data_IF_281285302402
#
_entry.id   IF_281285302402
#
_cell.length_a   1.000
_cell.length_b   1.000
_cell.length_c   1.000
_cell.angle_alpha   90.00
_cell.angle_beta   90.00
_cell.angle_gamma   90.00
#
_symmetry.space_group_name_H-M   'P 1'
#
loop_
_entity.id
_entity.type
_entity.pdbx_description
1 polymer ?
#
# COMPACT_ATOMS: atom_id res chain seq x y z
N UNK A 1 14.74 -20.33 -35.86
CA UNK A 1 15.40 -21.04 -34.21
C UNK A 1 14.08 -19.95 -33.27
N UNK A 2 13.03 -20.69 -32.49
CA UNK A 2 11.92 -20.22 -31.95
C UNK A 2 13.14 -19.64 -30.24
N UNK A 3 12.80 -18.01 -30.01
CA UNK A 3 13.87 -17.88 -29.22
C UNK A 3 13.08 -17.89 -27.78
N UNK A 4 13.79 -18.83 -27.15
CA UNK A 4 12.93 -20.42 -25.42
C UNK A 4 12.69 -18.34 -24.81
N UNK A 5 11.38 -17.73 -24.84
CA UNK A 5 10.99 -17.06 -23.66
C UNK A 5 11.44 -16.91 -22.62
N UNK A 6 12.45 -16.32 -21.66
CA UNK A 6 12.88 -16.36 -20.53
C UNK A 6 11.54 -16.86 -19.41
N UNK A 7 11.65 -17.72 -17.99
CA UNK A 7 10.66 -18.07 -17.54
C UNK A 7 10.04 -16.19 -17.12
N UNK A 8 8.99 -16.44 -17.02
CA UNK A 8 8.13 -15.29 -16.12
C UNK A 8 8.85 -15.48 -14.54
N UNK A 9 9.21 -13.80 -13.97
CA UNK A 9 9.79 -13.22 -12.62
C UNK A 9 7.64 -14.02 -12.13
N UNK A 10 8.49 -14.33 -11.05
CA UNK A 10 7.27 -15.15 -9.81
C UNK A 10 6.55 -14.14 -9.52
N UNK A 11 7.52 -12.54 -9.03
CA UNK A 11 7.35 -11.61 -8.96
C UNK A 11 5.78 -10.51 -9.73
N UNK A 12 6.06 -11.50 -10.93
CA UNK A 12 4.83 -10.64 -11.99
C UNK A 12 3.68 -11.57 -11.66
N UNK A 13 3.55 -12.88 -11.43
CA UNK A 13 3.30 -14.10 -11.25
C UNK A 13 1.77 -13.55 -10.07
N UNK A 14 2.27 -13.31 -9.10
CA UNK A 14 2.09 -12.77 -7.69
C UNK A 14 1.30 -11.58 -7.91
N UNK A 15 1.46 -10.69 -8.95
CA UNK A 15 0.64 -9.27 -9.10
C UNK A 15 -0.37 -9.50 -9.88
N UNK A 16 -0.24 -10.72 -10.44
CA UNK A 16 -1.59 -10.48 -11.22
C UNK A 16 -2.80 -11.39 -10.53
N UNK A 17 -1.80 -12.12 -9.81
CA UNK A 17 -2.74 -12.77 -8.82
C UNK A 17 -3.45 -12.03 -7.56
N UNK A 18 -2.71 -11.36 -7.11
CA UNK A 18 -3.21 -10.11 -6.33
C UNK A 18 -4.59 -9.18 -7.01
N UNK A 19 -3.90 -8.55 -8.01
CA UNK A 19 -5.06 -8.00 -8.83
C UNK A 19 -6.26 -8.73 -9.26
N UNK A 20 -5.89 -9.72 -9.50
CA UNK A 20 -7.11 -11.34 -9.81
C UNK A 20 -8.52 -10.97 -9.15
N UNK A 21 -7.62 -11.80 -7.42
CA UNK A 21 -8.06 -11.64 -6.18
C UNK A 21 -8.79 -10.59 -5.54
N UNK A 22 -8.13 -9.33 -5.54
CA UNK A 22 -8.86 -8.35 -5.61
C UNK A 22 -9.93 -7.83 -6.32
N UNK A 23 -9.71 -7.69 -7.82
CA UNK A 23 -11.33 -8.17 -8.42
C UNK A 23 -12.12 -9.18 -8.09
N UNK A 24 -12.16 -10.24 -7.39
CA UNK A 24 -13.06 -11.29 -7.42
C UNK A 24 -13.60 -10.74 -6.24
N UNK A 25 -13.40 -9.77 -5.46
CA UNK A 25 -13.71 -9.63 -4.23
C UNK A 25 -12.83 -9.61 -2.82
N UNK A 26 -11.82 -10.30 -2.95
CA UNK A 26 -10.82 -10.10 -1.91
C UNK A 26 -10.99 -11.30 -0.90
N UNK A 27 -11.76 -11.38 -0.99
CA UNK A 27 -12.47 -12.59 -0.15
C UNK A 27 -11.73 -14.05 -0.94
N UNK A 28 -10.93 -15.22 -0.61
CA UNK A 28 -9.94 -15.90 -0.69
C UNK A 28 -10.99 -16.68 -0.43
N UNK A 29 -11.85 -16.99 0.78
CA UNK A 29 -12.64 -18.13 0.92
C UNK A 29 -13.44 -18.20 0.13
N UNK A 30 -14.10 -17.79 -0.67
CA UNK A 30 -15.32 -17.29 -1.63
C UNK A 30 -15.02 -17.69 -2.92
N UNK A 31 -14.07 -17.56 -3.21
CA UNK A 31 -13.26 -17.89 -4.20
C UNK A 31 -12.52 -19.70 -4.45
N UNK A 32 -12.52 -19.78 -5.32
CA UNK A 32 -11.44 -21.25 -5.66
C UNK A 32 -10.34 -21.02 -6.36
N UNK A 33 -8.86 -21.52 -5.87
CA UNK A 33 -8.06 -21.83 -6.54
C UNK A 33 -7.72 -21.69 -8.14
N UNK A 34 -8.36 -22.81 -8.71
CA UNK A 34 -8.79 -22.81 -10.06
C UNK A 34 -9.69 -21.38 -10.85
N UNK A 35 -10.58 -20.74 -10.15
CA UNK A 35 -11.25 -19.58 -10.77
C UNK A 35 -9.88 -18.74 -10.18
N UNK A 36 -9.50 -18.65 -9.47
CA UNK A 36 -8.17 -17.53 -9.34
C UNK A 36 -7.38 -17.28 -10.35
N UNK A 37 -6.79 -18.96 -10.88
CA UNK A 37 -5.61 -18.75 -11.38
C UNK A 37 -6.24 -18.74 -13.12
N UNK A 38 -7.27 -19.08 -13.44
CA UNK A 38 -8.30 -18.65 -14.70
C UNK A 38 -7.95 -16.82 -14.52
N UNK A 39 -8.49 -16.21 -13.50
CA UNK A 39 -8.71 -14.66 -13.50
C UNK A 39 -7.22 -14.42 -13.97
N UNK A 40 -6.26 -15.23 -13.40
CA UNK A 40 -4.78 -14.31 -13.35
C UNK A 40 -4.42 -15.28 -14.31
N UNK A 41 -5.00 -15.12 -15.48
CA UNK A 41 -4.42 -15.84 -16.84
C UNK A 41 -2.76 -16.30 -16.52
N UNK A 42 -3.46 -17.83 -15.53
CA UNK A 42 -2.08 -18.77 -15.31
C UNK A 42 -2.53 -19.87 -15.02
N UNK A 43 -1.57 -21.06 -15.11
CA UNK A 43 -2.08 -22.66 -14.89
C UNK A 43 -2.39 -22.56 -13.46
N UNK A 44 -2.93 -23.51 -13.51
CA UNK A 44 -3.82 -24.12 -12.24
C UNK A 44 -2.46 -24.91 -11.21
N UNK A 45 -1.81 -25.40 -11.92
CA UNK A 45 -0.19 -26.06 -11.76
C UNK A 45 0.63 -25.09 -11.05
N UNK A 46 0.80 -23.91 -11.97
CA UNK A 46 1.55 -23.09 -11.52
C UNK A 46 1.12 -22.62 -9.87
N UNK A 47 -0.51 -21.88 -9.51
CA UNK A 47 -0.40 -21.41 -8.88
C UNK A 47 -0.71 -23.04 -7.71
N UNK A 48 -0.77 -23.53 -7.61
CA UNK A 48 -0.22 -25.29 -6.51
C UNK A 48 1.00 -25.19 -6.13
N UNK A 49 2.23 -24.62 -7.35
CA UNK A 49 3.67 -24.94 -7.12
C UNK A 49 3.85 -23.44 -6.08
N UNK A 50 3.07 -22.43 -6.40
CA UNK A 50 3.81 -21.13 -5.83
C UNK A 50 2.92 -20.94 -4.10
N UNK A 51 1.55 -21.59 -4.26
CA UNK A 51 0.89 -21.61 -3.08
C UNK A 51 -0.21 -23.20 -2.90
N UNK A 52 0.51 -23.82 -2.16
CA UNK A 52 -0.19 -25.22 -2.24
C UNK A 52 -1.33 -24.73 -1.09
N UNK A 53 -1.69 -23.89 -0.67
CA UNK A 53 -2.78 -23.66 0.04
C UNK A 53 -3.89 -21.89 0.31
N UNK A 54 -4.68 -22.22 0.40
CA UNK A 54 -5.30 -20.21 0.38
C UNK A 54 -4.46 -19.90 1.21
N UNK A 55 -3.89 -20.56 2.32
CA UNK A 55 -3.50 -19.66 3.56
C UNK A 55 -1.97 -19.07 3.25
N UNK A 56 -1.41 -19.63 2.74
CA UNK A 56 -0.09 -19.68 1.89
C UNK A 56 -0.29 -18.71 0.63
N UNK A 57 -1.85 -18.25 0.29
CA UNK A 57 -1.45 -17.67 -0.61
C UNK A 57 -2.01 -16.22 -0.11
N UNK A 58 -2.63 -16.30 0.79
CA UNK A 58 -2.93 -14.99 1.38
C UNK A 58 -2.14 -14.48 2.11
N UNK A 59 -0.87 -14.88 2.68
CA UNK A 59 0.44 -14.46 2.85
C UNK A 59 1.20 -14.19 1.48
N UNK A 60 1.18 -15.11 1.09
CA UNK A 60 1.86 -13.94 -0.53
C UNK A 60 1.45 -12.86 -1.10
N UNK A 61 0.05 -12.72 -1.27
CA UNK A 61 -0.56 -11.51 -1.29
C UNK A 61 -0.44 -10.78 -0.70
N UNK A 62 -0.38 -10.81 0.99
CA UNK A 62 -0.42 -9.71 1.83
C UNK A 62 0.86 -9.03 1.62
N UNK A 63 1.54 -10.32 1.51
CA UNK A 63 3.41 -9.68 1.26
C UNK A 63 3.28 -8.88 0.12
N UNK A 64 3.04 -9.25 -1.26
CA UNK A 64 2.95 -8.59 -2.20
C UNK A 64 2.37 -7.44 -2.62
N UNK A 65 1.20 -7.51 -1.87
CA UNK A 65 0.73 -5.92 -1.38
C UNK A 65 1.18 -4.83 -0.56
N UNK A 66 2.18 -5.09 0.30
CA UNK A 66 2.73 -4.18 0.82
C UNK A 66 4.21 -3.87 0.38
N UNK A 67 4.37 -5.36 -0.23
CA UNK A 67 5.65 -4.53 -1.07
C UNK A 67 5.17 -3.41 -2.73
N UNK A 68 4.52 -3.25 -2.64
CA UNK A 68 4.36 -2.61 -3.75
C UNK A 68 4.13 -1.52 -3.53
N UNK A 69 2.85 -1.11 -2.63
CA UNK A 69 2.91 -0.13 -1.74
C UNK A 69 3.92 0.56 -0.96
N UNK A 70 5.10 -0.12 -0.19
CA UNK A 70 6.21 0.39 0.10
C UNK A 70 6.83 0.72 -0.79
N UNK A 71 7.15 0.29 -2.19
CA UNK A 71 7.84 0.84 -3.10
C UNK A 71 7.75 1.53 -3.61
N UNK A 72 6.34 2.18 -4.25
CA UNK A 72 5.47 3.39 -4.50
C UNK A 72 5.86 4.48 -3.30
N UNK A 73 5.38 4.52 -2.48
CA UNK A 73 5.07 5.52 -1.54
C UNK A 73 6.80 5.67 -0.95
N UNK A 74 7.27 4.83 -0.44
CA UNK A 74 8.68 4.98 -0.32
C UNK A 74 10.08 5.19 -1.04
N UNK A 75 9.66 5.51 -1.99
CA UNK A 75 10.66 6.10 -2.91
C UNK A 75 11.38 7.08 -2.74
N UNK A 76 12.87 6.48 -2.77
CA UNK A 76 13.47 8.14 -1.99
C UNK A 76 13.42 9.41 -2.35
N UNK A 77 13.77 9.85 -1.52
CA UNK A 77 13.01 11.78 -1.81
C UNK A 77 14.50 11.95 -1.94
N UNK A 78 14.20 13.17 -3.36
CA UNK A 78 14.98 14.54 -3.62
C UNK A 78 16.01 14.55 -2.57
N UNK A 79 17.42 15.07 -2.59
CA UNK A 79 18.06 15.72 -1.55
C UNK A 79 17.55 16.98 -0.95
N UNK A 80 17.50 17.68 0.20
CA UNK A 80 17.18 19.38 0.30
C UNK A 80 15.66 19.50 0.20
N UNK A 81 15.01 18.47 0.32
CA UNK A 81 13.42 19.02 0.40
C UNK A 81 13.13 19.27 2.11
N UNK A 82 12.32 20.54 2.16
CA UNK A 82 11.87 20.85 3.88
C UNK A 82 10.78 19.77 4.28
N UNK A 83 10.18 19.93 5.13
CA UNK A 83 10.01 18.97 5.76
C UNK A 83 8.17 19.02 5.28
N UNK A 84 8.05 20.14 5.11
CA UNK A 84 6.39 20.10 4.69
C UNK A 84 6.54 19.52 2.72
N UNK A 85 7.79 19.93 1.95
CA UNK A 85 7.77 19.35 0.83
C UNK A 85 7.83 17.87 1.09
N UNK A 86 8.59 17.15 1.95
CA UNK A 86 8.50 15.76 1.71
C UNK A 86 7.26 14.96 2.33
N UNK A 87 6.39 15.82 3.28
CA UNK A 87 5.16 15.04 3.82
C UNK A 87 4.41 15.60 1.67
N UNK A 88 4.26 16.66 1.55
CA UNK A 88 3.41 16.45 -0.06
C UNK A 88 3.82 15.60 -0.83
N UNK A 89 5.47 15.53 -0.95
CA UNK A 89 5.97 14.18 -1.95
C UNK A 89 5.18 12.86 -1.33
N UNK A 90 5.20 12.58 -0.05
CA UNK A 90 4.58 10.79 0.67
C UNK A 90 3.47 10.84 0.13
N UNK A 91 2.77 12.33 0.47
CA UNK A 91 1.10 12.25 0.52
C UNK A 91 0.72 12.10 -1.29
N UNK A 92 1.11 12.88 -2.03
CA UNK A 92 0.98 13.08 -3.67
C UNK A 92 1.17 11.29 -4.03
N UNK A 93 2.46 10.55 -3.32
CA UNK A 93 2.26 9.05 -3.94
C UNK A 93 1.38 8.32 -3.23
N UNK A 94 0.99 8.22 -1.85
CA UNK A 94 -0.16 7.88 -1.41
C UNK A 94 -1.10 8.02 -2.24
N UNK A 95 -1.59 9.29 -2.51
CA UNK A 95 -3.18 9.68 -3.44
C UNK A 95 -2.85 9.03 -4.94
N UNK A 96 -1.87 8.89 -5.24
CA UNK A 96 -1.80 8.53 -6.47
C UNK A 96 -1.40 7.21 -6.38
N UNK A 97 -1.22 6.46 -5.59
CA UNK A 97 -1.23 4.65 -5.73
C UNK A 97 -2.84 4.37 -5.41
N UNK A 98 -3.58 5.28 -4.10
CA UNK A 98 -4.72 4.97 -3.93
C UNK A 98 -5.94 5.50 -5.12
N UNK A 99 -5.68 5.99 -6.10
CA UNK A 99 -6.42 6.08 -7.51
C UNK A 99 -5.78 5.36 -8.87
N UNK A 100 -4.19 4.50 -8.73
CA UNK A 100 -3.89 3.93 -9.55
C UNK A 100 -4.75 2.44 -9.39
N UNK A 101 -4.25 1.75 -8.03
CA UNK A 101 -4.60 0.44 -7.68
C UNK A 101 -5.62 0.60 -6.68
N UNK A 102 -6.58 1.29 -6.87
CA UNK A 102 -7.84 1.71 -6.26
C UNK A 102 -7.93 -0.37 -5.65
N UNK A 103 -8.25 -0.70 -5.90
CA UNK A 103 -8.48 -2.26 -5.23
C UNK A 103 -7.38 -3.08 -4.56
N UNK A 104 -6.51 -2.30 -4.46
CA UNK A 104 -4.83 -3.28 -3.92
C UNK A 104 -4.70 -2.08 -2.58
N UNK A 105 -5.46 -0.95 -2.48
CA UNK A 105 -5.23 -0.23 -1.64
C UNK A 105 -6.40 0.07 -0.55
N UNK A 106 -7.50 -0.22 -1.12
CA UNK A 106 -8.57 -0.71 -0.73
C UNK A 106 -8.32 -2.36 0.58
N UNK A 107 -7.87 -3.28 -0.15
CA UNK A 107 -7.54 -4.66 0.27
C UNK A 107 -6.31 -4.26 1.53
N UNK A 108 -5.33 -3.30 1.37
CA UNK A 108 -4.21 -2.97 2.55
C UNK A 108 -5.16 -2.34 3.39
N UNK A 109 -6.43 -1.34 2.95
CA UNK A 109 -6.85 -0.21 4.26
C UNK A 109 -8.14 -1.84 5.04
N UNK A 110 -8.50 -2.64 4.94
CA UNK A 110 -9.04 -3.52 5.82
C UNK A 110 -7.77 -4.39 6.68
N UNK A 111 -6.52 -4.42 6.56
CA UNK A 111 -5.54 -4.96 7.27
C UNK A 111 -4.93 -4.31 8.32
N UNK A 112 -4.64 -4.76 9.11
CA UNK A 112 -4.08 -4.25 10.30
C UNK A 112 -2.38 -3.64 9.76
N UNK A 113 -2.30 -2.48 10.22
CA UNK A 113 -0.84 -1.96 10.27
C UNK A 113 0.09 -2.64 11.13
N UNK A 114 0.38 -3.39 11.07
CA UNK A 114 1.74 -3.55 12.55
C UNK A 114 3.00 -2.57 13.24
N UNK A 115 3.36 -2.77 14.07
CA UNK A 115 4.02 -1.75 14.55
C UNK A 115 5.47 -1.56 13.71
N UNK A 116 6.20 -3.10 13.39
CA UNK A 116 6.89 -3.40 12.67
C UNK A 116 6.94 -3.02 10.75
N UNK A 117 5.98 -2.45 10.86
CA UNK A 117 5.33 -1.75 8.76
C UNK A 117 6.49 -0.63 8.47
N UNK A 118 6.78 -0.67 7.36
CA UNK A 118 7.80 0.25 6.69
C UNK A 118 6.89 1.79 7.13
N UNK A 119 5.83 1.48 7.46
CA UNK A 119 5.00 2.79 7.08
C UNK A 119 5.23 3.81 8.72
N UNK A 120 4.73 2.92 9.71
CA UNK A 120 4.99 3.29 10.90
C UNK A 120 6.15 3.83 11.40
N UNK A 121 7.72 3.08 10.96
CA UNK A 121 9.00 3.32 10.89
C UNK A 121 9.19 4.64 10.38
N UNK A 122 8.70 4.55 9.22
CA UNK A 122 8.71 6.47 8.22
C UNK A 122 8.39 7.24 9.29
N UNK A 123 7.24 6.82 9.22
CA UNK A 123 6.35 7.76 10.15
C UNK A 123 7.06 8.51 11.31
N UNK A 124 7.52 7.39 12.41
CA UNK A 124 8.92 7.45 13.45
C UNK A 124 9.75 8.79 13.10
N UNK A 125 10.31 8.15 12.21
CA UNK A 125 11.67 8.78 11.38
C UNK A 125 11.24 10.28 11.12
N UNK A 126 9.86 10.67 10.36
CA UNK A 126 9.63 11.89 10.11
C UNK A 126 8.98 12.74 11.56
N UNK A 127 8.03 11.92 11.71
CA UNK A 127 7.75 13.04 13.43
C UNK A 127 9.14 12.93 14.17
N UNK A 128 10.16 12.17 14.82
CA UNK A 128 11.41 12.79 15.28
C UNK A 128 12.42 13.89 14.43
N UNK A 129 12.38 14.06 12.95
CA UNK A 129 12.81 14.87 12.09
C UNK A 129 12.30 16.65 11.93
N UNK A 130 10.63 16.26 12.37
CA UNK A 130 10.06 17.43 12.65
C UNK A 130 9.95 18.56 13.95
N UNK A 131 10.23 17.20 14.90
CA UNK A 131 10.01 17.88 16.50
C UNK A 131 11.42 18.64 16.89
N UNK A 132 12.26 17.59 16.31
CA UNK A 132 13.95 18.22 16.14
C UNK A 132 13.78 19.71 15.33
N UNK A 133 13.43 19.94 14.53
CA UNK A 133 13.19 21.24 14.13
C UNK A 133 12.06 22.09 14.87
N UNK A 134 11.45 21.78 15.61
CA UNK A 134 10.19 22.56 16.49
C UNK A 134 8.57 22.79 15.26
N UNK A 135 8.94 22.08 14.03
CA UNK A 135 8.10 22.94 13.27
C UNK A 135 6.79 21.20 13.21
N UNK A 136 6.98 20.10 13.90
CA UNK A 136 5.67 19.19 14.19
C UNK A 136 5.72 19.10 16.05
N UNK A 137 4.39 18.61 16.08
CA UNK A 137 4.13 18.17 17.49
C UNK A 137 4.78 17.20 17.59
N UNK A 138 5.28 17.06 19.10
CA UNK A 138 5.81 15.74 19.34
C UNK A 138 4.98 14.57 19.22
N UNK A 139 4.97 13.50 18.56
CA UNK A 139 3.98 12.43 17.98
C UNK A 139 4.92 11.10 18.03
N UNK A 140 4.45 10.13 18.70
CA UNK A 140 5.38 8.63 17.79
C UNK A 140 4.91 8.87 16.73
N UNK A 141 5.69 6.95 15.96
CA UNK A 141 5.27 6.99 14.94
C UNK A 141 3.91 6.50 14.36
N UNK A 142 3.05 5.81 15.78
CA UNK A 142 2.04 5.38 15.52
C UNK A 142 1.18 6.38 15.62
N UNK A 143 1.18 7.67 16.55
CA UNK A 143 0.30 8.45 16.66
C UNK A 143 0.16 8.89 14.82
N UNK A 144 1.63 9.58 14.07
CA UNK A 144 1.42 10.63 13.06
C UNK A 144 0.66 9.17 11.89
N UNK A 145 0.93 8.30 12.07
CA UNK A 145 0.67 6.86 11.04
C UNK A 145 -1.13 7.11 11.35
N UNK A 146 -1.30 7.05 12.52
CA UNK A 146 -2.83 7.17 12.37
C UNK A 146 -3.63 8.66 11.77
N UNK A 147 -2.88 9.68 11.83
CA UNK A 147 -3.48 11.03 11.74
C UNK A 147 -3.27 10.97 10.23
N UNK A 148 -2.40 10.20 9.38
CA UNK A 148 -2.43 10.13 7.93
C UNK A 148 -3.20 9.03 7.22
N UNK A 149 -2.90 7.79 8.15
CA UNK A 149 -3.84 6.51 7.45
C UNK A 149 -5.22 6.65 7.69
N UNK A 150 -5.44 6.42 8.88
CA UNK A 150 -6.30 6.66 9.59
C UNK A 150 -7.84 7.34 8.70
N UNK A 151 -7.96 8.46 8.11
CA UNK A 151 -9.04 9.30 7.20
C UNK A 151 -9.12 8.57 6.20
N UNK A 152 -7.69 8.52 5.60
CA UNK A 152 -7.49 7.71 4.17
C UNK A 152 -8.04 6.13 4.36
N UNK A 153 -7.60 5.43 5.23
CA UNK A 153 -7.77 3.93 4.88
C UNK A 153 -9.48 3.82 4.89
N UNK A 154 -10.19 4.82 5.61
CA UNK A 154 -11.72 4.74 6.00
C UNK A 154 -12.51 5.45 4.06
N UNK A 155 -11.78 6.40 3.43
CA UNK A 155 -11.94 6.41 2.78
C UNK A 155 -12.38 5.06 1.43
N UNK A 156 -10.54 4.45 1.57
CA UNK A 156 -10.30 3.36 0.42
C UNK A 156 -11.38 2.29 0.84
N UNK A 157 -11.87 2.33 2.55
CA UNK A 157 -13.04 1.14 2.92
C UNK A 157 -14.21 1.46 2.03
N UNK A 158 -14.73 2.95 1.98
CA UNK A 158 -15.81 2.85 1.29
C UNK A 158 -15.66 3.07 -0.32
N UNK A 159 -15.00 2.82 -0.75
CA UNK A 159 -14.62 3.38 -2.37
C UNK A 159 -15.12 5.59 -2.04
N UNK A 160 -14.76 5.98 -1.71
CA UNK A 160 -15.37 7.42 -1.49
C UNK A 160 -13.63 8.14 -1.62
N UNK A 161 -12.79 7.33 -2.41
CA UNK A 161 -11.37 8.31 -3.06
C UNK A 161 -11.65 8.67 -4.20
N UNK A 162 -11.45 10.37 -4.22
CA UNK A 162 -11.98 11.34 -5.36
C UNK A 162 -10.52 12.06 -5.53
N UNK A 163 -9.96 13.08 -5.90
CA UNK A 163 -8.80 14.54 -6.50
C UNK A 163 -9.44 14.66 -4.84
N UNK A 164 -10.43 15.40 -4.90
CA UNK A 164 -10.63 16.39 -4.12
C UNK A 164 -10.64 16.06 -2.77
N UNK A 165 -11.47 14.73 -2.14
CA UNK A 165 -11.23 14.11 -1.00
C UNK A 165 -9.79 14.23 -0.65
N UNK A 166 -9.28 13.81 -0.99
CA UNK A 166 -7.34 13.47 -1.15
C UNK A 166 -6.33 14.82 -0.80
N UNK A 167 -7.54 15.71 -1.32
CA UNK A 167 -6.55 17.10 -1.17
C UNK A 167 -6.45 17.60 0.14
N UNK A 168 -8.31 17.45 0.18
CA UNK A 168 -8.51 18.07 1.80
C UNK A 168 -8.08 17.05 3.08
N UNK A 169 -7.92 15.86 2.69
CA UNK A 169 -7.43 15.01 3.69
C UNK A 169 -5.64 15.24 3.65
N UNK A 170 -5.20 16.09 2.05
CA UNK A 170 -3.55 16.25 3.04
C UNK A 170 -3.37 17.72 3.68
N UNK A 171 -4.29 18.30 3.58
CA UNK A 171 -4.19 19.34 4.37
C UNK A 171 -4.63 19.67 5.79
N UNK A 172 -6.05 18.59 5.88
CA UNK A 172 -6.13 18.20 7.31
C UNK A 172 -5.41 17.54 8.12
N UNK A 173 -4.55 16.66 7.59
CA UNK A 173 -3.47 15.91 8.13
C UNK A 173 -2.46 16.37 8.66
N UNK A 174 -1.86 17.92 7.15
CA UNK A 174 -0.64 18.59 7.71
C UNK A 174 -0.93 19.82 8.78
N UNK A 175 -1.93 20.03 8.79
CA UNK A 175 -2.45 20.58 10.13
C UNK A 175 -2.67 20.13 11.18
N UNK A 176 -2.96 19.17 11.37
CA UNK A 176 -3.05 18.56 12.19
C UNK A 176 -1.45 18.17 13.23
N UNK A 177 -0.61 17.93 12.49
CA UNK A 177 0.51 17.50 12.45
C UNK A 177 1.79 18.50 12.77
N UNK A 178 1.23 19.97 12.39
CA UNK A 178 2.47 20.95 12.66
C UNK A 178 1.88 21.55 13.92
N UNK A 179 2.75 22.49 14.22
CA UNK A 179 3.26 22.25 15.44
C UNK A 179 2.60 24.42 14.84
N UNK A 180 1.42 25.28 15.58
CA UNK A 180 0.91 26.57 15.82
C UNK A 180 1.68 27.38 16.32
#
# INVERSE_FOLDING_TARGET
MAKRRSPEPISAIEDRLLRASVALGDNLDSVSLPELAAAANIAVGTLYRIAPSKSVLAEILDARARTLFERYVFAPFPARLSLQQRFHLMWTRLADFALQEPGIAAYLARKPMGPDSAFIKASAIFARDGAATGELKTLSGEELAAIVWGPLSALLRNHACSVESLKQLEQAAWDGLRRI
#
